data_IF_906343322499
#
_entry.id   IF_906343322499
#
_cell.length_a   1.000
_cell.length_b   1.000
_cell.length_c   1.000
_cell.angle_alpha   90.00
_cell.angle_beta   90.00
_cell.angle_gamma   90.00
#
_symmetry.space_group_name_H-M   'P 1'
#
loop_
_entity.id
_entity.type
_entity.pdbx_description
1 polymer ?
#
# COMPACT_ATOMS: atom_id res chain seq x y z
N UNK A 1 54.19 22.41 -24.43
CA UNK A 1 54.17 21.43 -25.44
C UNK A 1 54.97 20.32 -24.92
N UNK A 2 54.42 19.25 -24.12
CA UNK A 2 54.44 18.26 -23.76
C UNK A 2 53.12 17.01 -23.78
N UNK A 3 53.70 16.46 -24.68
CA UNK A 3 53.29 15.33 -25.29
C UNK A 3 52.07 14.68 -24.75
N UNK A 4 51.25 13.89 -25.33
CA UNK A 4 50.42 12.86 -25.14
C UNK A 4 51.23 11.34 -25.22
N UNK A 5 50.64 10.69 -24.12
CA UNK A 5 50.18 9.33 -24.87
C UNK A 5 50.12 7.91 -23.05
N UNK A 6 48.92 7.62 -23.24
CA UNK A 6 48.62 6.09 -22.90
C UNK A 6 48.32 5.96 -21.60
N UNK A 7 46.91 5.31 -21.15
CA UNK A 7 46.60 3.96 -21.45
C UNK A 7 44.85 4.43 -20.92
N UNK A 8 44.23 3.60 -21.87
CA UNK A 8 43.06 2.86 -21.71
C UNK A 8 43.50 1.65 -20.58
N UNK A 9 42.68 1.57 -19.70
CA UNK A 9 42.33 0.19 -18.60
C UNK A 9 40.61 -0.11 -18.75
N UNK A 10 40.11 -0.09 -19.66
CA UNK A 10 38.81 -1.05 -19.09
C UNK A 10 39.24 -2.18 -18.97
N UNK A 11 38.87 -2.67 -17.77
CA UNK A 11 39.08 -3.86 -17.11
C UNK A 11 38.00 -3.81 -15.47
N UNK A 12 37.39 -5.00 -15.36
CA UNK A 12 36.51 -6.24 -15.83
C UNK A 12 35.12 -6.60 -15.39
N UNK A 13 34.47 -6.65 -15.51
CA UNK A 13 33.29 -7.35 -15.28
C UNK A 13 33.07 -8.52 -16.42
N UNK A 14 33.56 -9.35 -15.54
CA UNK A 14 33.50 -10.46 -15.87
C UNK A 14 33.99 -11.96 -14.99
N UNK A 15 34.17 -11.42 -13.53
CA UNK A 15 34.71 -13.17 -12.85
C UNK A 15 33.69 -13.00 -11.84
N UNK A 16 32.66 -12.75 -11.95
CA UNK A 16 31.49 -13.19 -10.38
C UNK A 16 30.75 -14.08 -10.99
N UNK A 17 30.60 -14.97 -12.20
CA UNK A 17 29.85 -15.82 -12.33
C UNK A 17 30.55 -16.86 -11.99
N UNK A 18 29.33 -17.89 -11.80
CA UNK A 18 28.80 -19.70 -11.25
C UNK A 18 29.53 -19.87 -9.61
N UNK A 19 29.91 -19.13 -8.66
CA UNK A 19 30.13 -19.40 -7.34
C UNK A 19 28.69 -19.43 -6.73
N UNK A 20 27.49 -18.79 -7.03
CA UNK A 20 26.53 -18.81 -5.90
C UNK A 20 25.13 -20.13 -6.12
N UNK A 21 25.69 -20.56 -7.50
CA UNK A 21 24.65 -21.66 -8.25
C UNK A 21 25.10 -22.97 -6.94
N UNK A 22 26.18 -23.33 -6.40
CA UNK A 22 26.03 -24.24 -5.58
C UNK A 22 25.68 -24.48 -4.37
N UNK A 23 25.36 -23.55 -4.03
CA UNK A 23 24.52 -23.67 -1.88
C UNK A 23 22.98 -24.27 -2.18
N UNK A 24 21.98 -23.97 -3.00
CA UNK A 24 20.70 -24.23 -3.31
C UNK A 24 20.34 -26.09 -3.66
N UNK A 25 21.55 -26.49 -3.38
CA UNK A 25 21.01 -28.30 -3.38
C UNK A 25 20.99 -29.19 -2.01
N UNK A 26 21.44 -28.53 -1.15
CA UNK A 26 21.01 -28.93 0.42
C UNK A 26 20.24 -28.57 1.24
N UNK A 27 19.20 -27.75 0.99
CA UNK A 27 18.07 -27.54 1.46
C UNK A 27 16.97 -28.15 1.51
N UNK A 28 16.75 -28.45 0.27
CA UNK A 28 15.64 -29.23 -0.69
C UNK A 28 15.22 -30.65 0.34
N UNK A 29 15.98 -31.19 0.93
CA UNK A 29 16.19 -32.73 1.30
C UNK A 29 15.37 -32.81 2.71
N UNK A 30 15.24 -31.74 3.21
CA UNK A 30 14.78 -31.52 4.77
C UNK A 30 13.24 -31.18 4.60
N UNK A 31 12.25 -31.16 4.16
CA UNK A 31 11.20 -30.79 4.39
C UNK A 31 10.10 -32.09 3.79
N UNK A 32 10.40 -32.88 3.32
CA UNK A 32 9.80 -34.05 3.06
C UNK A 32 9.66 -35.03 3.86
N UNK A 33 9.82 -34.45 5.54
CA UNK A 33 9.77 -35.80 6.81
C UNK A 33 8.46 -35.02 7.91
N UNK A 34 7.53 -34.25 7.50
CA UNK A 34 6.29 -34.77 8.54
C UNK A 34 4.95 -34.24 7.56
N UNK A 35 4.55 -35.61 7.62
CA UNK A 35 2.61 -36.10 7.32
C UNK A 35 2.11 -35.47 8.40
N UNK A 36 0.80 -35.56 8.03
CA UNK A 36 -0.17 -36.10 8.67
C UNK A 36 -1.27 -35.23 9.43
N UNK A 37 -1.77 -34.57 8.92
CA UNK A 37 -3.23 -34.86 10.00
C UNK A 37 -4.46 -34.21 9.04
N UNK A 38 -5.54 -35.35 8.93
CA UNK A 38 -6.73 -35.48 8.12
C UNK A 38 -7.91 -35.44 9.39
N UNK A 39 -9.10 -34.39 8.95
CA UNK A 39 -9.70 -33.90 10.46
C UNK A 39 -10.66 -33.44 9.58
N UNK A 40 -12.22 -33.90 8.63
CA UNK A 40 -13.33 -34.48 9.13
C UNK A 40 -14.34 -33.54 9.30
N UNK A 41 -15.46 -33.87 8.44
CA UNK A 41 -16.29 -32.16 8.82
C UNK A 41 -17.40 -32.84 9.53
N UNK A 42 -17.88 -32.09 10.16
CA UNK A 42 -19.48 -32.03 10.50
C UNK A 42 -20.55 -31.41 10.46
N UNK A 43 -21.48 -30.50 9.67
CA UNK A 43 -22.51 -29.77 10.06
C UNK A 43 -23.23 -30.81 10.57
N UNK A 44 -24.46 -29.97 10.59
CA UNK A 44 -26.09 -30.50 10.81
C UNK A 44 -26.78 -29.04 10.29
N UNK A 45 -27.73 -29.81 9.51
CA UNK A 45 -28.84 -28.94 9.06
C UNK A 45 -30.21 -28.03 9.96
N UNK A 46 -31.21 -27.24 9.11
CA UNK A 46 -31.78 -25.95 9.77
C UNK A 46 -32.87 -26.69 10.49
N UNK A 47 -33.43 -26.12 11.72
CA UNK A 47 -35.50 -25.70 11.61
C UNK A 47 -35.99 -24.99 11.58
N UNK A 48 -37.01 -24.56 10.77
CA UNK A 48 -38.21 -24.04 10.36
C UNK A 48 -39.18 -24.82 11.54
N UNK A 49 -40.34 -23.61 12.15
CA UNK A 49 -40.96 -22.51 11.48
C UNK A 49 -41.90 -22.01 12.96
N UNK A 50 -42.32 -21.11 12.74
CA UNK A 50 -43.40 -20.62 13.25
C UNK A 50 -43.86 -20.27 15.07
N UNK A 51 -44.56 -18.75 14.90
CA UNK A 51 -45.32 -17.97 14.49
C UNK A 51 -45.37 -16.62 15.09
N UNK A 52 -45.96 -15.69 14.12
CA UNK A 52 -46.56 -14.26 14.27
C UNK A 52 -46.43 -13.72 15.14
N UNK A 53 -46.95 -12.97 15.57
CA UNK A 53 -47.75 -11.47 15.86
C UNK A 53 -47.28 -9.76 15.34
N UNK A 54 -48.55 -9.38 14.42
CA UNK A 54 -48.23 -8.21 13.99
C UNK A 54 -48.59 -7.07 15.23
N UNK A 55 -48.43 -5.92 15.33
CA UNK A 55 -49.41 -5.44 14.63
C UNK A 55 -48.72 -3.49 14.20
N UNK A 56 -49.24 -3.36 13.12
CA UNK A 56 -48.89 -1.76 12.12
C UNK A 56 -47.82 -0.85 13.18
N UNK A 57 -47.26 -0.40 12.03
CA UNK A 57 -46.70 1.02 12.11
C UNK A 57 -46.38 1.50 11.09
N UNK A 58 -46.87 2.95 10.42
CA UNK A 58 -47.21 3.39 9.24
C UNK A 58 -45.68 3.30 8.64
N UNK A 59 -46.13 3.05 7.26
CA UNK A 59 -45.76 3.83 5.96
C UNK A 59 -45.37 4.63 5.69
N UNK A 60 -44.07 5.45 5.80
CA UNK A 60 -43.64 6.92 5.23
C UNK A 60 -43.00 6.55 3.82
N UNK A 61 -43.55 6.30 2.91
CA UNK A 61 -42.92 6.43 1.63
C UNK A 61 -42.72 7.80 1.28
N UNK A 62 -41.55 8.67 1.53
CA UNK A 62 -41.19 9.78 0.40
C UNK A 62 -40.63 9.54 -0.79
N UNK A 63 -41.69 9.28 -1.71
CA UNK A 63 -41.62 9.33 -3.42
C UNK A 63 -39.78 10.68 -3.82
N UNK A 64 -39.21 10.41 -4.13
CA UNK A 64 -38.37 11.66 -4.83
C UNK A 64 -37.69 10.72 -5.98
N UNK A 65 -38.27 11.28 -7.55
CA UNK A 65 -37.96 10.97 -8.99
C UNK A 65 -36.64 12.05 -9.22
N UNK A 66 -35.74 11.47 -10.24
CA UNK A 66 -34.58 11.23 -10.12
C UNK A 66 -33.88 12.23 -10.31
N UNK A 67 -32.89 13.11 -9.68
CA UNK A 67 -31.92 13.90 -9.88
C UNK A 67 -30.62 13.63 -9.50
N UNK A 68 -30.31 13.08 -11.07
CA UNK A 68 -28.59 13.39 -11.22
C UNK A 68 -27.70 14.57 -10.09
N UNK A 69 -27.30 13.91 -9.11
CA UNK A 69 -26.16 14.45 -8.69
C UNK A 69 -24.99 13.50 -7.93
N UNK A 70 -23.84 12.99 -8.22
CA UNK A 70 -23.25 11.95 -7.87
C UNK A 70 -23.07 12.52 -6.31
N UNK A 71 -22.88 12.43 -5.68
CA UNK A 71 -22.33 12.11 -4.00
C UNK A 71 -21.22 11.48 -4.13
N UNK A 72 -20.22 11.81 -4.34
CA UNK A 72 -18.60 11.63 -4.12
C UNK A 72 -18.74 11.63 -2.58
N UNK A 73 -18.91 10.31 -1.89
CA UNK A 73 -18.55 9.94 -0.33
C UNK A 73 -17.23 10.44 -0.17
N UNK A 74 -17.04 11.95 0.26
CA UNK A 74 -15.86 12.17 1.04
C UNK A 74 -15.91 11.89 2.01
N UNK A 75 -14.82 10.73 2.63
CA UNK A 75 -14.91 10.15 3.55
C UNK A 75 -13.78 10.84 4.43
N UNK A 76 -14.07 12.24 4.68
CA UNK A 76 -12.82 12.74 5.99
C UNK A 76 -12.47 12.33 6.66
N UNK A 77 -11.05 11.87 6.75
CA UNK A 77 -10.11 10.97 7.50
C UNK A 77 -10.61 12.28 9.18
N UNK A 78 -10.94 11.63 10.44
CA UNK A 78 -10.71 12.79 11.23
C UNK A 78 -9.24 13.22 11.62
N UNK A 79 -9.12 14.32 12.01
CA UNK A 79 -8.01 14.73 12.76
C UNK A 79 -6.73 13.82 13.23
N UNK A 80 -5.68 14.01 12.97
CA UNK A 80 -4.94 13.31 13.35
C UNK A 80 -4.02 13.91 14.83
N UNK A 81 -3.12 13.89 15.92
CA UNK A 81 -2.27 13.39 16.88
C UNK A 81 -1.69 14.35 15.92
N UNK A 82 -0.85 15.36 16.15
CA UNK A 82 0.18 16.53 15.63
C UNK A 82 1.40 15.65 16.40
N UNK A 83 2.01 15.16 15.18
CA UNK A 83 3.47 15.13 14.74
C UNK A 83 4.43 14.41 16.36
N UNK A 84 4.32 12.92 16.08
CA UNK A 84 5.73 12.35 16.68
C UNK A 84 6.94 12.43 16.35
N UNK A 85 7.86 13.55 16.02
CA UNK A 85 8.84 13.89 15.32
C UNK A 85 9.42 14.99 14.71
N UNK A 86 10.25 15.98 15.00
CA UNK A 86 10.88 17.20 14.12
C UNK A 86 10.81 16.73 12.41
N UNK A 87 10.00 17.18 11.80
CA UNK A 87 9.63 16.70 10.19
C UNK A 87 8.83 15.72 10.13
N UNK A 88 8.12 15.19 10.48
CA UNK A 88 6.38 15.32 10.29
C UNK A 88 5.50 16.26 10.23
N UNK A 89 5.05 15.71 8.63
CA UNK A 89 3.89 16.71 7.99
C UNK A 89 2.56 16.33 8.35
N UNK A 90 2.29 14.90 8.37
CA UNK A 90 1.14 14.45 8.61
C UNK A 90 1.45 12.92 9.01
N UNK A 91 0.57 12.36 10.25
CA UNK A 91 1.01 10.82 10.35
C UNK A 91 -0.87 10.71 10.88
N UNK A 92 -0.65 9.19 10.56
CA UNK A 92 -1.94 8.35 11.39
C UNK A 92 -1.95 7.22 11.29
N UNK A 93 -2.18 6.29 12.46
CA UNK A 93 -2.19 4.95 13.02
C UNK A 93 -3.14 4.40 12.06
N UNK A 94 -4.45 4.97 11.66
CA UNK A 94 -5.65 4.06 11.21
C UNK A 94 -5.78 5.17 9.64
N UNK A 95 -5.43 5.00 8.71
CA UNK A 95 -5.57 5.49 7.63
C UNK A 95 -6.35 4.52 6.27
N UNK A 96 -7.15 4.91 6.36
CA UNK A 96 -8.15 3.97 4.98
C UNK A 96 -7.94 4.09 3.83
N UNK A 97 -7.69 3.98 2.77
CA UNK A 97 -7.64 4.34 1.32
C UNK A 97 -8.93 4.64 0.62
N UNK A 98 -9.02 6.05 0.23
CA UNK A 98 -10.20 6.08 -0.58
C UNK A 98 -8.96 6.93 -1.79
N UNK A 99 -9.59 7.96 -2.33
CA UNK A 99 -8.94 9.05 -3.10
C UNK A 99 -7.85 10.08 -2.44
N UNK A 100 -6.99 10.33 -1.85
CA UNK A 100 -6.58 11.03 -1.30
C UNK A 100 -5.24 11.82 -2.47
N UNK A 101 -5.10 13.05 -1.47
CA UNK A 101 -3.99 13.96 -1.84
C UNK A 101 -3.20 14.19 -0.31
N UNK A 102 -1.85 13.71 -0.43
CA UNK A 102 -1.15 13.84 1.19
C UNK A 102 -0.21 15.19 0.87
N UNK A 103 -0.64 16.06 0.13
CA UNK A 103 -0.30 17.64 0.30
C UNK A 103 -0.90 18.10 1.23
N UNK A 104 -2.12 18.03 1.60
CA UNK A 104 -3.13 18.16 2.56
C UNK A 104 -3.22 18.06 3.43
N UNK A 105 -3.28 18.42 4.88
CA UNK A 105 -3.11 18.60 5.96
C UNK A 105 -4.58 19.41 6.71
N UNK A 106 -5.92 17.98 7.17
CA UNK A 106 -6.18 16.18 6.13
C UNK A 106 -5.81 16.00 5.33
N UNK A 107 -5.91 15.11 4.88
CA UNK A 107 -5.54 14.94 3.70
C UNK A 107 -6.68 14.77 3.11
N UNK A 108 -7.11 15.47 1.39
CA UNK A 108 -8.38 15.23 1.34
C UNK A 108 -8.07 15.40 -0.49
N UNK A 109 -9.06 15.06 -1.18
CA UNK A 109 -9.38 14.77 -2.79
C UNK A 109 -8.77 16.11 -3.37
N UNK A 110 -8.02 15.94 -4.60
CA UNK A 110 -7.60 16.90 -5.46
C UNK A 110 -7.74 15.90 -6.54
N UNK A 111 -8.97 16.57 -7.71
CA UNK A 111 -8.76 16.06 -9.04
C UNK A 111 -7.83 15.78 -9.51
N UNK A 112 -7.13 15.04 -10.55
CA UNK A 112 -5.66 14.66 -11.08
C UNK A 112 -4.30 14.64 -10.38
N UNK A 113 -4.79 14.59 -8.70
CA UNK A 113 -3.50 14.41 -8.40
C UNK A 113 -4.04 13.98 -6.42
N UNK A 114 -4.01 12.61 -6.66
CA UNK A 114 -4.16 11.96 -5.75
C UNK A 114 -3.92 10.34 -5.67
N UNK A 115 -3.94 9.54 -5.09
CA UNK A 115 -3.58 8.65 -4.45
C UNK A 115 -4.55 7.47 -3.97
N UNK A 116 -4.73 6.79 -4.74
CA UNK A 116 -6.25 5.48 -4.65
C UNK A 116 -5.98 3.73 -4.74
N UNK A 117 -6.78 3.52 -3.95
CA UNK A 117 -6.71 1.91 -4.16
C UNK A 117 -7.33 1.31 -5.51
N UNK A 118 -6.72 0.52 -6.39
CA UNK A 118 -7.35 -0.46 -7.49
C UNK A 118 -7.08 -2.00 -6.92
N UNK A 119 -8.29 -2.50 -6.57
CA UNK A 119 -8.31 -4.06 -5.77
C UNK A 119 -7.11 -4.29 -4.91
N UNK A 120 -6.22 -4.51 -4.52
CA UNK A 120 -4.87 -4.49 -3.47
C UNK A 120 -3.91 -3.86 -3.82
N UNK A 121 -3.88 -3.38 -4.99
CA UNK A 121 -2.61 -2.16 -5.32
C UNK A 121 -2.66 -0.93 -4.68
N UNK A 122 -2.25 0.10 -4.68
CA UNK A 122 -2.44 1.59 -4.51
C UNK A 122 -1.77 2.17 -5.87
N UNK A 123 -2.63 3.13 -6.54
CA UNK A 123 -2.07 3.89 -7.68
C UNK A 123 -2.36 5.64 -7.50
N UNK A 124 -1.73 6.16 -8.06
CA UNK A 124 -1.16 7.67 -8.23
C UNK A 124 -1.79 8.55 -9.36
N UNK A 125 -2.85 9.27 -9.47
CA UNK A 125 -2.92 10.13 -10.28
C UNK A 125 -1.99 11.16 -10.05
N UNK A 126 -1.56 12.01 -11.20
CA UNK A 126 -0.87 12.76 -11.39
C UNK A 126 0.84 12.78 -11.51
N UNK A 127 1.96 13.29 -12.78
CA UNK A 127 2.45 12.91 -13.42
C UNK A 127 4.13 13.08 -12.68
N UNK A 128 4.02 13.90 -11.55
CA UNK A 128 5.18 14.08 -10.41
C UNK A 128 5.29 12.59 -9.44
N UNK A 129 4.28 12.19 -9.45
CA UNK A 129 3.65 11.04 -8.15
C UNK A 129 4.29 10.06 -8.68
N UNK A 130 5.01 9.40 -7.71
CA UNK A 130 5.16 7.34 -7.46
C UNK A 130 5.02 6.99 -6.33
N UNK A 131 5.08 5.90 -6.37
CA UNK A 131 4.94 4.95 -5.59
C UNK A 131 6.13 3.94 -5.73
N UNK A 132 6.58 3.33 -4.66
CA UNK A 132 7.74 2.07 -4.60
C UNK A 132 7.41 1.09 -3.59
N UNK A 133 7.07 -0.21 -4.07
CA UNK A 133 7.24 -1.52 -2.58
C UNK A 133 8.65 -1.39 -1.69
N UNK A 134 8.33 -1.15 -0.89
CA UNK A 134 9.88 -2.04 0.14
C UNK A 134 9.86 -3.50 0.03
N UNK A 135 11.44 -3.46 -0.57
CA UNK A 135 12.02 -5.32 -0.81
C UNK A 135 12.13 -5.81 0.26
N UNK A 136 12.08 -5.76 1.48
CA UNK A 136 13.16 -6.26 2.64
C UNK A 136 11.97 -5.63 4.05
N UNK A 137 12.12 -6.94 4.86
CA UNK A 137 11.10 -6.99 5.80
C UNK A 137 11.11 -5.74 6.93
N UNK A 138 12.65 -4.83 6.56
CA UNK A 138 12.90 -3.66 7.32
C UNK A 138 11.38 -2.57 7.68
N UNK A 139 11.77 -1.55 8.13
CA UNK A 139 11.12 -0.57 7.95
C UNK A 139 11.59 0.70 7.56
N UNK A 140 11.39 0.99 5.97
CA UNK A 140 12.10 2.34 5.72
C UNK A 140 11.89 3.57 6.42
N UNK A 141 12.99 4.64 6.74
CA UNK A 141 13.08 6.11 6.73
C UNK A 141 12.38 6.60 5.93
N UNK A 142 12.55 8.41 5.75
CA UNK A 142 12.44 9.24 4.81
C UNK A 142 13.26 9.06 4.25
N UNK A 143 14.67 8.81 4.34
CA UNK A 143 15.91 8.95 2.90
C UNK A 143 15.92 7.50 2.37
N UNK A 144 15.27 6.84 3.01
CA UNK A 144 15.20 5.25 2.24
C UNK A 144 14.21 5.38 1.58
N UNK A 145 13.29 6.00 1.80
CA UNK A 145 11.49 5.96 0.58
C UNK A 145 12.40 6.72 0.03
N UNK A 146 12.97 7.95 0.04
CA UNK A 146 13.20 8.71 -0.74
C UNK A 146 13.93 8.34 -2.44
N UNK A 147 15.30 7.70 -1.89
CA UNK A 147 16.37 6.60 -2.77
C UNK A 147 15.17 5.75 -3.35
N UNK A 148 14.55 4.99 -3.02
CA UNK A 148 13.48 3.67 -3.64
C UNK A 148 12.91 4.43 -4.56
N UNK A 149 11.99 5.43 -4.25
CA UNK A 149 10.96 6.08 -5.25
C UNK A 149 11.52 6.89 -6.29
N UNK A 150 12.82 6.88 -5.90
CA UNK A 150 13.76 7.58 -7.23
C UNK A 150 14.48 6.48 -8.23
N UNK A 151 14.46 5.61 -7.43
CA UNK A 151 15.22 4.52 -8.19
C UNK A 151 14.01 3.63 -9.02
N UNK A 152 13.01 3.28 -8.17
CA UNK A 152 12.07 2.28 -8.52
C UNK A 152 10.73 2.84 -8.44
N UNK A 153 10.89 3.96 -8.54
CA UNK A 153 9.17 4.62 -8.59
C UNK A 153 8.46 4.52 -10.16
N UNK A 154 7.02 3.99 -9.68
CA UNK A 154 5.96 3.68 -10.35
C UNK A 154 4.75 4.14 -10.17
N UNK A 155 3.89 3.86 -11.19
CA UNK A 155 2.41 4.79 -11.46
C UNK A 155 1.82 3.82 -10.10
N UNK A 156 1.88 2.71 -9.82
CA UNK A 156 1.23 1.85 -9.09
C UNK A 156 2.19 0.51 -8.00
N UNK A 157 1.48 0.21 -7.07
CA UNK A 157 2.46 -0.98 -5.95
C UNK A 157 1.69 -2.39 -6.60
N UNK A 158 2.69 -3.35 -6.74
CA UNK A 158 2.28 -4.86 -6.76
C UNK A 158 1.21 -4.63 -5.81
N UNK A 159 0.57 -6.44 -5.69
CA UNK A 159 -0.42 -6.77 -4.56
C UNK A 159 -0.41 -6.83 -3.59
N UNK A 160 -0.51 -5.45 -2.82
CA UNK A 160 -0.16 -5.56 -1.46
C UNK A 160 -0.54 -6.35 -0.30
N UNK A 161 0.24 -6.72 0.92
CA UNK A 161 -0.38 -7.71 1.59
C UNK A 161 0.06 -7.28 3.35
N UNK A 162 -0.41 -7.48 3.87
CA UNK A 162 -0.45 -7.11 5.69
C UNK A 162 0.93 -7.18 5.84
N UNK A 163 1.52 -6.24 6.58
CA UNK A 163 2.87 -6.22 6.81
C UNK A 163 4.02 -5.40 5.76
N UNK A 164 3.21 -5.43 4.42
CA UNK A 164 3.80 -4.46 3.52
C UNK A 164 4.67 -3.01 3.82
N UNK A 165 5.28 -2.58 3.29
CA UNK A 165 5.84 -1.31 3.12
C UNK A 165 5.87 -0.65 1.99
N UNK A 166 5.15 0.66 1.68
CA UNK A 166 5.10 1.50 0.71
C UNK A 166 5.74 2.73 0.86
N UNK A 167 6.56 3.29 0.04
CA UNK A 167 7.24 4.52 0.00
C UNK A 167 6.59 5.34 -1.39
N UNK A 168 6.19 6.78 -0.65
CA UNK A 168 5.49 7.21 -2.07
C UNK A 168 6.34 8.85 -2.12
N UNK A 169 5.99 9.11 -3.15
CA UNK A 169 6.50 10.56 -3.16
C UNK A 169 4.90 11.40 -3.91
N UNK A 170 4.72 12.54 -3.33
CA UNK A 170 3.47 12.80 -3.66
C UNK A 170 3.66 13.96 -5.00
N UNK A 171 2.37 14.35 -5.65
CA UNK A 171 2.70 15.31 -6.51
C UNK A 171 3.74 16.50 -6.39
N UNK A 172 3.44 17.19 -5.33
CA UNK A 172 4.05 18.37 -4.66
C UNK A 172 5.69 17.92 -4.22
N UNK A 173 5.93 16.47 -4.26
CA UNK A 173 7.66 16.43 -3.94
C UNK A 173 7.96 16.16 -2.36
N UNK A 174 6.51 15.63 -1.75
CA UNK A 174 6.45 15.52 -0.05
C UNK A 174 7.02 13.68 -0.65
N UNK A 175 7.52 13.41 0.62
CA UNK A 175 7.66 11.45 0.50
C UNK A 175 7.11 11.05 2.08
N UNK A 176 6.55 10.18 1.31
CA UNK A 176 5.70 9.24 2.68
C UNK A 176 5.99 7.69 2.95
N UNK A 177 5.63 7.29 3.71
CA UNK A 177 5.37 5.69 4.18
C UNK A 177 4.15 5.16 4.13
N UNK A 178 4.01 4.27 3.59
CA UNK A 178 2.39 4.05 4.38
C UNK A 178 3.11 1.90 4.57
N UNK A 179 2.52 2.01 6.14
CA UNK A 179 2.27 0.67 6.57
C UNK A 179 1.30 -0.13 6.63
N UNK A 180 1.24 -1.24 5.51
CA UNK A 180 0.11 -2.02 5.04
C UNK A 180 -0.72 -2.84 6.43
N UNK A 181 -1.65 -2.61 6.84
CA UNK A 181 -2.10 -3.05 8.28
C UNK A 181 -3.07 -4.38 7.46
N UNK A 182 -3.70 -3.72 6.22
CA UNK A 182 -5.14 -4.64 5.35
C UNK A 182 -4.86 -4.56 4.24
N UNK A 183 -4.84 -5.21 3.54
CA UNK A 183 -4.81 -5.23 2.17
C UNK A 183 -6.24 -5.97 1.42
N UNK A 184 -7.50 -6.00 1.37
CA UNK A 184 -8.26 -6.69 0.60
C UNK A 184 -10.02 -6.20 -0.13
N UNK A 185 -10.80 -6.20 1.27
CA UNK A 185 -11.87 -5.74 0.50
C UNK A 185 -11.57 -4.02 0.58
N UNK A 186 -10.74 -3.35 1.86
CA UNK A 186 -9.95 -1.84 1.80
C UNK A 186 -8.87 -2.22 2.10
N UNK A 187 -7.79 -1.06 1.84
CA UNK A 187 -6.62 -1.17 2.01
C UNK A 187 -6.50 0.14 3.12
N UNK A 188 -6.06 -0.79 4.28
CA UNK A 188 -5.61 0.59 5.69
C UNK A 188 -4.40 0.03 6.49
N UNK A 189 -3.56 0.92 6.89
CA UNK A 189 -2.45 1.22 7.59
C UNK A 189 -2.37 2.24 8.42
N UNK A 190 -1.19 2.26 8.51
CA UNK A 190 -0.12 3.79 9.03
C UNK A 190 -0.04 4.24 8.07
N UNK A 191 0.11 5.78 7.87
CA UNK A 191 0.87 6.68 6.74
C UNK A 191 1.74 7.57 7.89
N UNK A 192 2.82 7.80 7.33
CA UNK A 192 3.67 9.03 7.51
C UNK A 192 4.08 10.25 6.54
N UNK A 193 3.77 11.08 6.68
CA UNK A 193 4.21 12.23 4.88
C UNK A 193 5.04 12.62 5.82
N UNK A 194 6.22 13.39 5.60
CA UNK A 194 7.34 13.93 6.02
C UNK A 194 6.85 15.31 5.14
N UNK A 195 7.56 16.61 6.21
CA UNK A 195 7.84 17.47 5.48
C UNK A 195 9.31 17.63 4.34
N UNK A 196 9.14 18.43 3.18
CA UNK A 196 9.69 18.40 2.15
C UNK A 196 11.32 18.44 2.47
#
# INVERSE_FOLDING_TARGET
>A
MSDDQESTKKSGWGQLGHQWITAIAALVTALAGAGFFIGRESAPEPKAASAVTVPAGTVTVTQSAPGEIQATVSKSVPPSPAGNGAGVYFSSEEFEWGEFNLDFNPPRYLAGKYIYPLGRALTVQGEAAKLAEWQTDSVPGKDECTSAVAERGQKYTGDLVASSHVCGKTAEGRVFRFDVIAAGATIRGKVIVWNK
#
